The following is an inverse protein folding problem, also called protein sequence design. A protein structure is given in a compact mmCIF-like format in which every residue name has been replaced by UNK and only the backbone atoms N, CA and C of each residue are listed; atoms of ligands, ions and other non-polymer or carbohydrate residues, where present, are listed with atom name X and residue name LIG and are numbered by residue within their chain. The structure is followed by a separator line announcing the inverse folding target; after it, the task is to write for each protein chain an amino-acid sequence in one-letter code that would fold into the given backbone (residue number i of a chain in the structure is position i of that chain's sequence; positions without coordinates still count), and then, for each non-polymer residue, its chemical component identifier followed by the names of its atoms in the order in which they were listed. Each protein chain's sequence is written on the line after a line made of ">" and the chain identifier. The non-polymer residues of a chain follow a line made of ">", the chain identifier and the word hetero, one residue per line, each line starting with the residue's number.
data_IF_611645206848
#
_entry.id   IF_611645206848
#
_cell.length_a   1.000
_cell.length_b   1.000
_cell.length_c   1.000
_cell.angle_alpha   90.00
_cell.angle_beta   90.00
_cell.angle_gamma   90.00
#
_symmetry.space_group_name_H-M   'P 1'
#
loop_
_entity.id
_entity.type
_entity.pdbx_description
1 polymer ?
#
# COMPACT_ATOMS: atom_id res chain seq x y z
N UNK A 1 16.58 70.50 -58.59
CA UNK A 1 15.09 70.82 -58.19
C UNK A 1 14.37 70.06 -59.39
N UNK A 2 13.98 69.01 -59.33
CA UNK A 2 13.06 67.90 -59.95
C UNK A 2 12.17 67.06 -59.03
N UNK A 3 10.81 67.01 -58.96
CA UNK A 3 10.41 66.03 -58.22
C UNK A 3 9.30 65.15 -58.79
N UNK A 4 9.38 63.86 -58.54
CA UNK A 4 7.98 62.98 -58.94
C UNK A 4 9.53 61.68 -58.39
N UNK A 5 8.26 60.69 -57.60
CA UNK A 5 7.12 60.02 -57.75
C UNK A 5 6.70 59.28 -56.70
N UNK A 6 5.35 59.54 -55.73
CA UNK A 6 4.78 58.83 -54.92
C UNK A 6 4.62 57.11 -55.56
N UNK A 7 4.69 56.49 -54.78
CA UNK A 7 3.59 55.37 -54.17
C UNK A 7 3.00 55.02 -53.18
N UNK A 8 1.84 55.09 -53.00
CA UNK A 8 0.84 54.84 -51.71
C UNK A 8 1.16 54.32 -51.61
N UNK A 9 1.53 52.93 -50.49
CA UNK A 9 1.38 51.76 -50.18
C UNK A 9 0.29 52.12 -48.69
N UNK A 10 -1.06 52.03 -48.63
CA UNK A 10 -1.55 51.88 -47.09
C UNK A 10 -1.40 50.63 -46.99
N UNK A 11 -0.57 50.31 -45.94
CA UNK A 11 -0.33 48.74 -45.27
C UNK A 11 -1.20 49.27 -43.81
N UNK A 12 -2.91 48.74 -43.39
CA UNK A 12 -3.52 48.66 -42.71
C UNK A 12 -3.10 47.70 -41.65
N UNK A 13 -2.00 48.34 -40.52
CA UNK A 13 -1.49 47.43 -39.22
C UNK A 13 -2.85 47.00 -38.49
N UNK A 14 -3.72 45.84 -38.38
CA UNK A 14 -4.18 44.91 -37.48
C UNK A 14 -3.57 44.65 -36.53
N UNK A 15 -3.06 46.01 -35.22
CA UNK A 15 -2.80 45.80 -34.12
C UNK A 15 -3.81 44.98 -33.49
N UNK A 16 -3.53 43.42 -33.55
CA UNK A 16 -4.07 42.63 -32.43
C UNK A 16 -3.49 43.21 -30.80
N UNK A 17 -4.20 43.57 -29.92
CA UNK A 17 -3.85 43.62 -28.50
C UNK A 17 -2.86 42.46 -28.71
N UNK A 18 -1.90 42.18 -28.17
CA UNK A 18 -0.81 41.30 -27.24
C UNK A 18 -1.18 40.96 -26.01
N UNK A 19 -1.88 39.98 -26.24
CA UNK A 19 -2.39 39.14 -24.92
C UNK A 19 -1.08 38.71 -24.77
N UNK A 20 -0.46 39.47 -23.51
CA UNK A 20 1.01 38.96 -22.43
C UNK A 20 0.17 37.90 -21.88
N UNK A 21 0.30 36.59 -22.22
CA UNK A 21 0.57 35.98 -21.21
C UNK A 21 1.53 36.17 -20.22
N UNK A 22 0.99 36.50 -19.22
CA UNK A 22 1.79 36.84 -17.59
C UNK A 22 2.14 35.48 -17.38
N UNK A 23 3.67 34.88 -17.33
CA UNK A 23 3.76 33.67 -16.99
C UNK A 23 3.70 33.97 -15.31
N UNK A 24 2.48 33.65 -14.94
CA UNK A 24 2.32 33.19 -13.47
C UNK A 24 3.24 32.06 -12.65
N UNK A 25 4.73 32.68 -12.28
CA UNK A 25 5.59 31.88 -11.85
C UNK A 25 4.63 31.40 -10.56
N UNK A 26 3.96 31.03 -10.37
CA UNK A 26 3.48 30.51 -9.09
C UNK A 26 3.74 28.27 -9.47
N UNK A 27 5.01 28.69 -8.79
CA UNK A 27 4.87 26.46 -9.32
C UNK A 27 5.94 26.44 -8.01
N UNK A 28 5.30 25.97 -6.88
CA UNK A 28 5.54 25.05 -6.32
C UNK A 28 5.08 23.78 -6.83
N UNK A 29 5.01 23.38 -8.25
CA UNK A 29 4.84 22.17 -9.14
C UNK A 29 5.04 20.90 -8.59
N UNK A 30 4.78 20.12 -7.69
CA UNK A 30 5.50 18.93 -7.23
C UNK A 30 5.62 18.25 -8.62
N UNK A 31 6.60 17.65 -8.22
CA UNK A 31 7.06 16.52 -9.37
C UNK A 31 6.19 15.75 -9.10
N UNK A 32 5.89 14.19 -10.64
CA UNK A 32 5.24 13.37 -10.47
C UNK A 32 6.10 12.31 -10.08
N UNK A 33 7.31 12.86 -9.24
CA UNK A 33 8.03 10.97 -8.29
C UNK A 33 7.20 11.55 -6.74
N UNK A 34 7.51 12.70 -6.72
CA UNK A 34 6.81 14.32 -5.26
C UNK A 34 5.40 13.22 -4.91
N UNK A 35 4.40 13.53 -6.22
CA UNK A 35 2.84 13.18 -6.05
C UNK A 35 2.96 11.35 -6.10
N UNK A 36 3.65 10.57 -6.52
CA UNK A 36 3.24 9.09 -6.73
C UNK A 36 4.11 8.76 -5.15
N UNK A 37 4.96 9.75 -4.37
CA UNK A 37 5.51 8.75 -3.06
C UNK A 37 4.17 9.23 -2.13
N UNK A 38 4.00 11.14 -2.19
CA UNK A 38 3.09 11.44 -1.34
C UNK A 38 1.47 10.80 -0.96
N UNK A 39 0.70 10.71 -2.68
CA UNK A 39 -0.62 10.40 -2.80
C UNK A 39 -0.61 9.07 -2.91
N UNK A 40 0.65 8.23 -3.33
CA UNK A 40 0.10 7.06 -3.53
C UNK A 40 1.20 5.72 -2.83
N UNK A 41 2.38 5.64 -2.45
CA UNK A 41 3.01 5.33 -1.66
C UNK A 41 2.84 5.28 -0.45
N UNK A 42 3.12 6.58 0.03
CA UNK A 42 3.42 6.54 1.81
C UNK A 42 1.87 6.59 2.10
N UNK A 43 0.71 7.05 1.01
CA UNK A 43 -1.20 7.15 1.46
C UNK A 43 -1.42 5.98 1.72
N UNK A 44 -1.07 5.04 1.09
CA UNK A 44 -1.67 3.45 1.19
C UNK A 44 -1.09 2.73 1.89
N UNK A 45 0.66 3.36 2.83
CA UNK A 45 1.44 2.49 3.74
C UNK A 45 0.18 3.12 5.08
N UNK A 46 -0.02 4.17 5.09
CA UNK A 46 -0.93 4.82 6.00
C UNK A 46 -2.32 4.08 6.43
N UNK A 47 -2.68 4.17 5.13
CA UNK A 47 -3.75 3.52 5.08
C UNK A 47 -3.82 2.11 5.61
N UNK A 48 -3.01 1.28 5.34
CA UNK A 48 -3.27 0.14 5.70
C UNK A 48 -2.70 0.26 7.08
N UNK A 49 -1.76 0.60 7.70
CA UNK A 49 -1.62 0.88 8.81
C UNK A 49 -2.95 1.55 9.72
N UNK A 50 -3.72 1.99 9.37
CA UNK A 50 -4.91 2.70 9.64
C UNK A 50 -6.12 1.32 9.89
N UNK A 51 -6.50 0.73 8.67
CA UNK A 51 -6.82 -0.61 8.77
C UNK A 51 -6.77 -1.41 9.51
N UNK A 52 -5.37 -2.00 10.04
CA UNK A 52 -5.63 -2.63 10.51
C UNK A 52 -5.13 -2.35 12.11
N UNK A 53 -6.01 -1.09 12.67
CA UNK A 53 -6.05 -0.43 13.71
C UNK A 53 -7.74 -0.75 13.76
N UNK A 54 -8.37 -0.42 12.70
CA UNK A 54 -9.75 -0.49 12.12
C UNK A 54 -10.02 -2.14 12.70
N UNK A 55 -9.37 -2.87 12.57
CA UNK A 55 -9.36 -4.62 12.52
C UNK A 55 -9.07 -4.59 14.18
N UNK A 56 -8.47 -4.01 14.63
CA UNK A 56 -8.06 -4.39 16.12
C UNK A 56 -9.33 -3.45 17.04
N UNK A 57 -9.98 -2.67 16.74
CA UNK A 57 -10.87 -2.42 17.39
C UNK A 57 -12.44 -2.93 17.30
N UNK A 58 -12.56 -3.28 15.70
CA UNK A 58 -13.73 -4.26 15.72
C UNK A 58 -13.60 -5.26 16.40
N UNK A 59 -12.17 -6.19 16.54
CA UNK A 59 -11.99 -7.04 17.39
C UNK A 59 -12.49 -6.89 18.45
N UNK A 60 -11.97 -5.78 19.53
CA UNK A 60 -11.88 -5.91 20.45
C UNK A 60 -13.64 -5.35 20.91
N UNK A 61 -14.52 -4.89 20.11
CA UNK A 61 -15.84 -4.43 20.19
C UNK A 61 -16.65 -5.94 19.79
N UNK A 62 -16.22 -7.25 19.08
CA UNK A 62 -16.77 -8.64 19.24
C UNK A 62 -16.69 -9.25 20.41
N UNK A 63 -18.21 -9.41 21.20
CA UNK A 63 -18.42 -10.64 22.15
C UNK A 63 -17.51 -12.32 22.09
N UNK A 64 -17.13 -12.30 22.98
CA UNK A 64 -16.53 -13.65 23.04
C UNK A 64 -17.48 -14.52 22.67
N UNK A 65 -17.13 -16.18 21.78
CA UNK A 65 -17.56 -16.91 21.39
C UNK A 65 -19.20 -16.62 21.22
N UNK A 66 -19.44 -15.38 20.38
CA UNK A 66 -20.22 -15.26 19.66
C UNK A 66 -20.32 -15.20 18.07
N UNK A 67 -20.87 -14.97 17.49
CA UNK A 67 -20.81 -15.06 15.96
C UNK A 67 -20.11 -13.89 15.32
N UNK A 68 -19.01 -14.05 14.41
CA UNK A 68 -18.40 -13.12 13.89
C UNK A 68 -19.50 -11.87 13.38
N UNK A 69 -19.04 -10.75 13.75
CA UNK A 69 -20.47 -9.45 12.82
C UNK A 69 -19.60 -9.21 11.95
N UNK A 70 -20.66 -8.68 11.23
CA UNK A 70 -20.14 -7.91 10.06
C UNK A 70 -19.54 -6.89 10.03
N UNK A 71 -19.43 -6.21 10.89
CA UNK A 71 -17.93 -5.34 11.47
C UNK A 71 -16.61 -5.35 11.45
N UNK A 72 -16.63 -7.10 11.94
CA UNK A 72 -15.19 -7.85 11.88
C UNK A 72 -14.97 -7.98 10.57
N UNK A 73 -16.08 -8.35 9.57
CA UNK A 73 -15.98 -8.73 8.11
C UNK A 73 -15.10 -7.44 7.23
N UNK A 74 -16.17 -6.15 7.41
CA UNK A 74 -15.78 -5.18 6.76
C UNK A 74 -14.44 -4.83 7.16
N UNK A 75 -13.70 -4.91 8.28
CA UNK A 75 -12.68 -4.28 8.89
C UNK A 75 -11.96 -5.21 8.19
N UNK A 76 -11.75 -6.37 8.53
CA UNK A 76 -10.71 -7.50 7.75
C UNK A 76 -10.50 -7.25 6.03
N UNK A 77 -11.56 -7.29 5.41
CA UNK A 77 -11.43 -7.41 3.94
C UNK A 77 -10.94 -6.14 3.72
N UNK A 78 -11.34 -4.65 4.61
CA UNK A 78 -10.87 -3.41 4.27
C UNK A 78 -9.07 -3.52 4.72
N UNK A 79 -8.51 -4.11 5.87
CA UNK A 79 -7.20 -4.36 5.85
C UNK A 79 -6.26 -4.94 4.31
N UNK A 80 -7.20 -6.32 3.96
CA UNK A 80 -6.59 -6.64 3.00
C UNK A 80 -6.98 -5.62 1.60
N UNK A 81 -7.28 -5.03 1.00
CA UNK A 81 -7.44 -4.33 -0.22
C UNK A 81 -6.98 -3.10 0.56
N UNK A 82 -6.30 -2.38 1.60
CA UNK A 82 -5.54 -1.76 1.89
C UNK A 82 -4.20 -2.37 1.78
N UNK A 83 -3.81 -3.38 1.99
CA UNK A 83 -2.40 -4.13 2.15
C UNK A 83 -2.56 -4.37 0.54
N UNK A 84 -2.84 -4.66 -0.66
CA UNK A 84 -3.25 -4.74 -1.94
C UNK A 84 -2.53 -3.59 -2.78
N UNK A 85 -3.18 -2.40 -2.59
CA UNK A 85 -2.50 -1.51 -2.52
C UNK A 85 -1.45 -1.13 -2.47
N UNK A 86 -0.74 -1.23 -1.54
CA UNK A 86 0.82 -0.96 -1.31
C UNK A 86 1.96 -2.34 -1.51
N UNK A 87 1.29 -3.36 -1.41
CA UNK A 87 2.14 -4.44 -2.11
C UNK A 87 2.00 -4.17 -3.30
N UNK A 88 0.65 -3.90 -4.47
CA UNK A 88 1.11 -3.22 -5.76
C UNK A 88 1.93 -2.59 -6.29
N UNK A 89 2.23 -1.83 -5.65
CA UNK A 89 3.50 -0.32 -5.97
C UNK A 89 4.41 -0.43 -4.79
N UNK A 90 5.01 -1.64 -4.71
CA UNK A 90 5.62 -1.70 -3.22
C UNK A 90 7.15 -1.76 -3.64
N UNK A 91 7.88 -0.30 -3.70
CA UNK A 91 9.02 -0.20 -3.96
C UNK A 91 10.25 0.11 -2.97
N UNK A 92 9.57 -0.08 -1.56
CA UNK A 92 10.82 -0.08 -0.65
C UNK A 92 11.82 -1.07 -0.78
N UNK A 93 11.70 -2.11 -0.97
CA UNK A 93 12.90 -3.16 -1.12
C UNK A 93 14.03 -2.69 -2.11
N UNK A 94 13.53 -1.96 -3.18
CA UNK A 94 14.63 -0.99 -3.85
C UNK A 94 15.62 0.00 -3.15
N UNK A 95 15.11 0.80 -2.27
CA UNK A 95 14.96 1.63 -1.59
C UNK A 95 15.68 1.60 -0.01
N UNK A 96 15.70 0.34 0.23
CA UNK A 96 16.09 -0.36 1.50
C UNK A 96 16.07 -1.92 1.54
N UNK A 97 17.38 -2.09 1.48
CA UNK A 97 17.42 -3.64 1.31
C UNK A 97 17.25 -4.75 2.62
N UNK A 98 16.89 -3.86 3.85
CA UNK A 98 16.68 -4.97 5.08
C UNK A 98 14.65 -4.41 4.47
N UNK A 99 14.17 -3.85 4.36
CA UNK A 99 12.70 -3.71 3.90
C UNK A 99 12.65 -4.90 2.86
N UNK A 100 13.18 -5.58 1.92
CA UNK A 100 13.09 -6.16 0.56
C UNK A 100 12.06 -7.76 0.87
N UNK A 101 12.00 -7.95 2.21
CA UNK A 101 11.68 -9.73 2.73
C UNK A 101 10.42 -9.44 2.84
N UNK A 102 10.14 -7.96 3.69
CA UNK A 102 8.74 -7.16 4.34
C UNK A 102 7.26 -8.07 3.90
N UNK A 103 7.13 -7.58 2.55
CA UNK A 103 5.67 -8.38 1.73
C UNK A 103 5.74 -9.73 1.69
N UNK A 104 6.53 -10.62 1.89
CA UNK A 104 6.56 -12.38 1.93
C UNK A 104 6.40 -12.21 3.55
N UNK A 105 6.47 -11.81 4.40
CA UNK A 105 6.20 -11.64 5.88
C UNK A 105 4.74 -11.37 6.23
N UNK A 106 4.32 -9.97 5.52
CA UNK A 106 2.90 -10.04 5.54
C UNK A 106 1.99 -10.90 5.16
N UNK A 107 2.36 -11.23 3.61
CA UNK A 107 1.28 -11.88 2.84
C UNK A 107 2.14 -13.23 1.90
N UNK A 108 1.85 -14.34 2.82
CA UNK A 108 2.11 -15.91 2.31
C UNK A 108 1.71 -16.79 1.34
N UNK A 109 0.65 -16.21 0.27
CA UNK A 109 0.26 -16.34 -0.71
C UNK A 109 0.98 -17.09 -1.77
N UNK A 110 0.89 -18.11 -2.02
CA UNK A 110 1.66 -18.72 -3.83
C UNK A 110 3.22 -19.23 -3.04
N UNK A 111 3.54 -19.24 -1.79
CA UNK A 111 4.56 -19.18 -1.10
C UNK A 111 5.08 -20.35 -0.15
N UNK A 112 5.78 -20.88 0.12
CA UNK A 112 5.97 -22.49 0.40
C UNK A 112 4.59 -23.80 -0.01
N UNK A 113 5.31 -24.78 0.27
CA UNK A 113 4.61 -26.01 0.32
C UNK A 113 3.60 -26.27 1.35
N UNK A 114 3.55 -25.83 2.19
CA UNK A 114 3.11 -25.53 3.77
C UNK A 114 1.78 -25.70 3.24
N UNK A 115 0.50 -26.07 4.06
CA UNK A 115 -1.19 -26.28 3.88
C UNK A 115 -1.33 -25.21 5.42
N UNK A 116 -1.38 -24.18 4.87
CA UNK A 116 -1.68 -23.42 6.13
C UNK A 116 -3.21 -23.20 7.02
N UNK A 117 -3.89 -23.63 6.39
CA UNK A 117 -4.89 -23.99 6.90
C UNK A 117 -4.70 -24.90 7.70
N UNK A 118 -4.55 -26.33 7.67
CA UNK A 118 -4.09 -27.36 8.39
C UNK A 118 -3.03 -27.12 9.66
N UNK A 119 -2.03 -26.37 9.04
CA UNK A 119 -1.13 -26.54 10.15
C UNK A 119 -1.99 -25.41 11.30
N UNK A 120 -2.50 -24.44 11.36
CA UNK A 120 -2.78 -23.21 11.72
C UNK A 120 -4.26 -23.42 12.72
N UNK A 121 -5.13 -25.08 12.07
CA UNK A 121 -5.69 -25.58 12.89
C UNK A 121 -5.46 -26.65 14.09
N UNK A 122 -4.23 -27.34 13.48
CA UNK A 122 -3.35 -27.57 14.47
C UNK A 122 -2.91 -27.08 15.47
N UNK A 123 -2.37 -25.74 15.12
CA UNK A 123 -1.84 -24.77 16.04
C UNK A 123 -2.39 -24.06 17.09
N UNK A 124 -4.40 -24.50 16.61
CA UNK A 124 -5.23 -23.93 17.63
C UNK A 124 -5.95 -25.00 18.41
N UNK A 125 -5.80 -26.37 18.26
CA UNK A 125 -6.02 -27.22 18.59
C UNK A 125 -4.82 -27.56 19.38
N UNK A 126 -3.94 -27.43 19.75
CA UNK A 126 -2.97 -27.64 20.76
C UNK A 126 -2.65 -26.70 22.13
N UNK A 127 -3.44 -26.24 22.40
CA UNK A 127 -3.42 -24.95 23.85
C UNK A 127 -2.41 -24.56 23.88
N UNK A 128 -1.46 -24.14 23.29
CA UNK A 128 -0.30 -23.64 23.71
C UNK A 128 -0.98 -21.99 23.45
N UNK A 129 -0.26 -21.12 24.32
CA UNK A 129 -0.57 -19.51 23.80
C UNK A 129 0.24 -18.93 22.91
N UNK A 130 -0.88 -18.24 21.93
CA UNK A 130 -0.07 -17.66 20.41
C UNK A 130 1.52 -17.08 20.40
N UNK A 131 1.89 -16.49 21.46
CA UNK A 131 3.44 -16.28 21.73
C UNK A 131 4.57 -17.54 21.10
N UNK A 132 4.09 -18.78 21.91
CA UNK A 132 4.49 -19.86 21.64
C UNK A 132 4.27 -20.67 20.57
N UNK A 133 3.02 -20.61 19.98
CA UNK A 133 2.06 -21.64 18.93
C UNK A 133 2.38 -20.86 17.44
N UNK A 134 2.45 -19.51 17.28
CA UNK A 134 2.92 -18.86 16.33
C UNK A 134 4.51 -18.36 16.28
N UNK A 135 5.48 -19.23 16.13
CA UNK A 135 6.69 -18.93 16.13
C UNK A 135 7.46 -18.78 15.00
N UNK A 136 6.66 -19.98 13.65
CA UNK A 136 6.38 -19.03 12.32
C UNK A 136 6.27 -17.49 11.97
N UNK A 137 6.85 -17.08 10.93
CA UNK A 137 6.22 -15.72 10.62
C UNK A 137 5.46 -15.68 9.53
N UNK A 138 5.34 -17.09 8.94
CA UNK A 138 4.12 -17.79 7.79
C UNK A 138 2.70 -17.80 8.60
N UNK A 139 3.09 -18.26 10.01
CA UNK A 139 2.22 -18.18 10.85
C UNK A 139 1.18 -16.77 11.78
N UNK A 140 2.23 -15.75 11.27
CA UNK A 140 1.25 -14.23 11.29
C UNK A 140 1.08 -13.32 10.40
N UNK A 141 0.96 -14.02 9.17
CA UNK A 141 0.21 -13.42 7.96
C UNK A 141 -1.01 -12.98 7.96
N UNK A 142 -1.33 -12.43 6.97
CA UNK A 142 -2.52 -12.00 6.91
C UNK A 142 -3.35 -13.61 6.18
N UNK A 143 -2.81 -13.97 5.61
CA UNK A 143 -3.68 -15.52 5.30
C UNK A 143 -3.89 -16.27 6.49
N UNK A 144 -2.78 -16.19 7.72
CA UNK A 144 -3.09 -16.68 8.92
C UNK A 144 -4.24 -15.99 9.91
N UNK A 145 -4.35 -14.76 9.44
CA UNK A 145 -5.10 -13.84 10.09
C UNK A 145 -6.54 -14.25 9.73
N UNK A 146 -6.96 -14.49 8.33
CA UNK A 146 -7.64 -15.47 8.02
C UNK A 146 -7.98 -16.51 8.27
N UNK A 147 -7.66 -17.43 8.11
CA UNK A 147 -7.57 -18.81 9.16
C UNK A 147 -8.21 -18.59 10.52
N UNK A 148 -7.74 -17.51 11.58
CA UNK A 148 -8.12 -17.53 13.02
C UNK A 148 -9.31 -16.86 12.79
N UNK A 149 -9.89 -16.06 11.59
CA UNK A 149 -11.03 -15.46 11.87
C UNK A 149 -12.07 -15.81 11.45
N UNK A 150 -11.73 -16.76 9.94
CA UNK A 150 -13.08 -17.59 9.00
C UNK A 150 -12.73 -19.00 9.08
N UNK A 151 -12.40 -19.92 10.19
CA UNK A 151 -12.37 -21.21 10.69
C UNK A 151 -13.35 -21.12 10.69
N UNK A 152 -14.76 -20.66 11.48
CA UNK A 152 -15.96 -20.95 11.10
C UNK A 152 -16.54 -19.96 11.66
N UNK A 153 -17.98 -19.98 11.62
CA UNK A 153 -18.88 -18.62 11.77
C UNK A 153 -18.52 -17.87 13.32
N UNK A 154 -18.10 -18.63 14.27
CA UNK A 154 -17.92 -18.19 15.68
C UNK A 154 -16.84 -18.08 16.28
N UNK A 155 -16.45 -16.58 17.02
CA UNK A 155 -15.24 -16.12 17.56
C UNK A 155 -14.50 -16.61 18.72
N UNK A 156 -13.93 -17.91 18.94
CA UNK A 156 -14.16 -18.42 20.16
C UNK A 156 -12.68 -17.37 20.81
N UNK A 157 -12.88 -17.41 22.01
CA UNK A 157 -12.07 -16.53 22.70
C UNK A 157 -10.70 -16.93 22.68
N UNK A 158 -10.26 -18.33 22.02
CA UNK A 158 -8.60 -18.77 21.56
C UNK A 158 -8.70 -18.10 20.11
N UNK A 159 -9.63 -17.86 19.43
CA UNK A 159 -9.51 -17.81 17.66
C UNK A 159 -8.98 -16.47 17.87
N UNK A 160 -9.89 -15.85 18.83
CA UNK A 160 -9.88 -14.16 18.95
C UNK A 160 -8.29 -13.56 19.46
N UNK A 161 -7.40 -14.58 20.70
CA UNK A 161 -5.96 -14.31 20.89
C UNK A 161 -4.94 -14.12 19.74
N UNK A 162 -5.49 -15.26 18.98
CA UNK A 162 -4.58 -16.09 17.82
C UNK A 162 -4.61 -14.46 16.69
N UNK A 163 -5.76 -14.21 16.64
CA UNK A 163 -6.23 -13.14 15.82
C UNK A 163 -5.45 -11.57 16.29
N UNK A 164 -5.52 -11.57 17.54
CA UNK A 164 -5.00 -10.27 17.51
C UNK A 164 -3.66 -10.12 18.10
N UNK A 165 -2.60 -11.66 18.58
CA UNK A 165 -1.12 -11.44 18.39
C UNK A 165 -0.97 -11.23 16.71
N UNK A 166 -1.10 -12.06 15.92
CA UNK A 166 -1.11 -11.91 14.89
C UNK A 166 -1.30 -10.44 14.27
N UNK A 167 -2.30 -9.86 14.40
CA UNK A 167 -2.53 -8.48 14.01
C UNK A 167 -1.45 -7.27 14.73
N UNK A 168 -1.23 -7.77 16.14
CA UNK A 168 -0.02 -6.80 16.87
C UNK A 168 1.57 -7.32 15.93
N UNK A 169 1.45 -8.18 15.19
CA UNK A 169 2.62 -8.40 14.48
C UNK A 169 2.75 -7.99 13.07
N UNK A 170 1.48 -7.85 12.37
CA UNK A 170 1.18 -7.10 11.08
C UNK A 170 1.59 -5.38 11.21
N UNK A 171 0.69 -4.96 12.46
CA UNK A 171 0.80 -3.58 12.52
C UNK A 171 2.43 -3.08 13.18
N UNK A 172 2.98 -4.21 13.44
CA UNK A 172 4.39 -3.79 14.04
C UNK A 172 5.23 -3.47 11.93
N UNK A 173 5.00 -4.53 11.34
CA UNK A 173 5.55 -4.08 9.70
C UNK A 173 4.92 -3.25 9.44
N UNK A 174 3.61 -2.84 9.15
CA UNK A 174 2.71 -1.60 8.41
C UNK A 174 3.36 -0.57 9.31
N UNK A 175 4.08 -0.54 10.30
CA UNK A 175 4.40 1.02 10.68
C UNK A 175 5.57 0.95 10.28
N UNK A 176 6.97 0.06 9.96
CA UNK A 176 7.53 0.07 9.51
C UNK A 176 7.89 0.28 8.16
N UNK A 177 7.07 -0.13 7.23
CA UNK A 177 6.39 0.12 6.17
C UNK A 177 6.66 1.84 6.18
N UNK A 178 5.63 2.69 7.13
CA UNK A 178 5.52 3.73 6.98
C UNK A 178 6.62 5.05 7.42
N UNK A 179 7.24 4.34 8.39
CA UNK A 179 8.70 4.86 8.78
C UNK A 179 9.73 4.80 7.65
N UNK A 180 9.93 3.57 7.29
CA UNK A 180 10.76 3.34 6.12
C UNK A 180 10.65 4.34 4.81
N UNK A 181 9.26 4.37 4.25
CA UNK A 181 8.81 5.37 3.39
C UNK A 181 9.55 7.01 3.72
N UNK A 182 8.88 7.30 4.75
CA UNK A 182 9.22 8.55 5.40
C UNK A 182 10.76 8.85 5.35
N UNK A 183 11.46 8.16 5.83
CA UNK A 183 12.95 8.21 5.54
C UNK A 183 13.59 8.21 4.26
N UNK A 184 12.97 7.53 3.57
CA UNK A 184 13.45 7.52 2.24
C UNK A 184 12.91 8.77 1.10
N UNK A 185 11.84 9.37 1.55
CA UNK A 185 11.43 10.18 0.83
C UNK A 185 12.19 11.34 0.01
N UNK A 186 13.36 11.51 0.38
CA UNK A 186 14.77 12.27 -0.22
C UNK A 186 15.46 11.34 -1.14
N UNK A 187 15.08 10.08 -1.21
CA UNK A 187 16.20 8.99 -2.08
C UNK A 187 15.29 8.91 -3.10
N UNK A 188 14.31 9.01 -2.91
CA UNK A 188 13.10 9.06 -3.55
C UNK A 188 12.59 9.79 -4.89
N UNK A 189 13.28 11.14 -4.13
CA UNK A 189 12.88 12.09 -5.58
C UNK A 189 14.62 12.75 -6.18
N UNK A 190 15.55 12.15 -5.45
CA UNK A 190 16.60 12.34 -5.77
C UNK A 190 17.17 12.42 -7.31
N UNK A 191 16.08 11.10 -7.84
CA UNK A 191 16.53 11.26 -9.35
C UNK A 191 14.94 9.82 -9.59
N UNK A 192 14.84 10.65 -10.70
CA UNK A 192 13.45 10.62 -11.21
C UNK A 192 13.06 9.69 -12.12
N UNK A 193 13.84 9.62 -12.82
CA UNK A 193 13.68 8.24 -13.90
C UNK A 193 14.11 6.99 -13.47
N UNK A 194 14.69 6.80 -12.12
CA UNK A 194 15.39 5.49 -11.65
C UNK A 194 13.79 5.18 -10.84
N UNK A 195 13.59 6.48 -9.93
CA UNK A 195 12.00 5.68 -9.19
C UNK A 195 10.78 6.27 -10.02
N UNK A 196 10.70 6.28 -11.31
CA UNK A 196 9.97 5.65 -11.88
C UNK A 196 9.85 4.44 -12.49
N UNK A 197 11.20 3.74 -12.49
CA UNK A 197 11.51 2.49 -13.21
C UNK A 197 11.27 1.50 -11.61
N UNK A 198 11.63 1.92 -10.91
CA UNK A 198 10.86 1.17 -9.85
C UNK A 198 9.31 1.02 -9.41
N UNK A 199 8.55 2.08 -9.97
CA UNK A 199 7.46 1.89 -9.48
C UNK A 199 6.94 1.19 -10.83
N UNK A 200 7.18 1.66 -11.99
CA UNK A 200 6.84 0.66 -13.31
C UNK A 200 7.28 -0.90 -12.64
N UNK A 201 8.58 -1.54 -12.60
CA UNK A 201 8.55 -2.72 -12.03
C UNK A 201 7.78 -3.48 -11.68
N UNK A 202 7.35 -2.41 -10.40
CA UNK A 202 6.76 -2.83 -9.18
C UNK A 202 5.09 -3.14 -9.83
N UNK A 203 4.36 -2.44 -10.51
CA UNK A 203 3.57 -2.60 -11.16
C UNK A 203 3.12 -3.76 -12.01
N UNK A 204 4.54 -4.07 -13.02
CA UNK A 204 4.53 -5.19 -13.90
C UNK A 204 4.35 -6.32 -13.28
N UNK A 205 6.09 -6.47 -12.66
CA UNK A 205 5.75 -7.68 -11.35
C UNK A 205 3.98 -8.10 -11.00
N UNK A 206 3.39 -6.86 -10.15
CA UNK A 206 2.13 -7.43 -9.71
C UNK A 206 1.12 -7.80 -10.62
N UNK A 207 1.69 -7.55 -11.89
CA UNK A 207 -0.16 -7.76 -12.91
C UNK A 207 0.60 -8.85 -12.96
N UNK A 208 2.07 -9.71 -13.04
CA UNK A 208 2.05 -10.65 -13.39
C UNK A 208 1.57 -12.05 -12.62
N UNK A 209 2.15 -11.26 -11.38
CA UNK A 209 1.68 -11.94 -10.04
C UNK A 209 0.10 -12.33 -9.67
N UNK A 210 -0.72 -11.32 -10.08
CA UNK A 210 -2.37 -11.58 -10.16
C UNK A 210 -2.55 -12.38 -11.62
N UNK A 211 -1.92 -12.13 -12.72
CA UNK A 211 -2.52 -13.32 -13.82
C UNK A 211 -1.82 -14.71 -13.05
N UNK A 212 -0.41 -14.97 -12.96
CA UNK A 212 -0.37 -15.74 -12.79
C UNK A 212 -0.55 -17.01 -11.44
N UNK A 213 -0.26 -15.90 -10.35
CA UNK A 213 -0.43 -17.26 -9.21
C UNK A 213 -2.11 -16.73 -8.34
N UNK A 214 -3.09 -16.11 -8.94
CA UNK A 214 -4.23 -15.25 -8.31
C UNK A 214 -5.48 -15.95 -9.02
N UNK A 215 -4.75 -15.93 -10.24
CA UNK A 215 -6.28 -16.17 -11.48
C UNK A 215 -5.55 -17.42 -12.09
#
# INVERSE_FOLDING_TARGET
>A
MKIKILPFFLVAALSAPGITLAETTDTTSQSMTQSLFSHVLLRDAKRVQAAAQQLQTALAAQPADAPRSAAVDAAFAQLVRAWKAVQTAYVLGELDSDMIDTPQLIDTFHQGKENLNKKLTQVLASGETPRVALFKNSFKSINALAVFLYTDNTLSETERAYADYTLAALLRHFSAIVSAYQAQAKAFDADQEQSTSFVLNALIDSAYKLKEWRV
#
